data_IF_494914888244
#
_entry.id   IF_494914888244
#
_cell.length_a   1.000
_cell.length_b   1.000
_cell.length_c   1.000
_cell.angle_alpha   90.00
_cell.angle_beta   90.00
_cell.angle_gamma   90.00
#
_symmetry.space_group_name_H-M   'P 1'
#
loop_
_entity.id
_entity.type
_entity.pdbx_description
1 polymer ?
#
# COMPACT_ATOMS: atom_id res chain seq x y z
N UNK A 1 9.39 -14.39 -11.08
CA UNK A 1 8.02 -13.43 -11.54
C UNK A 1 7.08 -14.62 -11.85
N UNK A 2 6.12 -14.93 -11.25
CA UNK A 2 5.24 -15.68 -11.39
C UNK A 2 4.03 -15.64 -12.41
N UNK A 3 3.78 -16.36 -12.97
CA UNK A 3 2.64 -16.07 -14.14
C UNK A 3 1.18 -15.58 -13.97
N UNK A 4 0.92 -14.37 -14.48
CA UNK A 4 -0.08 -13.46 -14.34
C UNK A 4 -0.98 -13.85 -15.40
N UNK A 5 -2.09 -15.21 -15.04
CA UNK A 5 -3.39 -15.35 -16.05
C UNK A 5 -4.66 -14.71 -15.50
N UNK A 6 -4.99 -14.55 -14.30
CA UNK A 6 -6.72 -14.13 -13.93
C UNK A 6 -6.20 -14.06 -12.00
N UNK A 7 -6.74 -12.68 -11.61
CA UNK A 7 -6.93 -12.54 -10.58
C UNK A 7 -8.66 -12.13 -10.41
N UNK A 8 -8.99 -12.94 -9.58
CA UNK A 8 -10.46 -12.69 -8.84
C UNK A 8 -9.88 -12.00 -7.53
N UNK A 9 -10.83 -10.61 -7.27
CA UNK A 9 -10.47 -10.60 -6.07
C UNK A 9 -11.06 -9.02 -5.41
N UNK A 10 -11.23 -8.53 -4.39
CA UNK A 10 -12.10 -7.29 -3.83
C UNK A 10 -10.90 -6.19 -4.52
N UNK A 11 -11.39 -5.07 -4.89
CA UNK A 11 -10.97 -3.99 -5.48
C UNK A 11 -11.59 -2.64 -4.46
N UNK A 12 -10.28 -2.23 -3.61
CA UNK A 12 -10.49 -1.33 -2.74
C UNK A 12 -10.26 0.28 -3.34
N UNK A 13 -10.96 1.00 -3.41
CA UNK A 13 -11.09 2.59 -3.70
C UNK A 13 -10.22 3.26 -3.12
N UNK A 14 -9.38 3.78 -3.81
CA UNK A 14 -8.07 4.82 -3.38
C UNK A 14 -8.23 6.15 -4.27
N UNK A 15 -9.36 6.90 -4.13
CA UNK A 15 -9.34 8.22 -4.99
C UNK A 15 -8.03 9.26 -4.76
N UNK A 16 -7.42 9.11 -4.84
CA UNK A 16 -6.20 10.14 -4.54
C UNK A 16 -5.13 10.22 -5.82
N UNK A 17 -4.54 10.93 -6.45
CA UNK A 17 -4.23 11.65 -6.98
C UNK A 17 -2.31 11.45 -6.30
N UNK A 18 -1.51 11.15 -7.57
CA UNK A 18 0.10 11.74 -6.91
C UNK A 18 0.61 10.59 -6.09
N UNK A 19 -0.48 9.45 -5.57
CA UNK A 19 0.41 8.39 -4.63
C UNK A 19 2.30 8.39 -4.96
N UNK A 20 2.83 9.17 -3.88
CA UNK A 20 4.31 8.58 -4.86
C UNK A 20 4.74 7.39 -3.63
N UNK A 21 6.00 6.58 -3.82
CA UNK A 21 6.88 5.98 -3.51
C UNK A 21 7.45 6.28 -1.94
N UNK A 22 7.05 7.30 -1.24
CA UNK A 22 6.94 7.01 -0.02
C UNK A 22 5.71 7.68 0.78
N UNK A 23 4.95 7.31 0.18
CA UNK A 23 3.28 7.46 0.79
C UNK A 23 3.08 5.63 0.02
N UNK A 24 3.89 4.83 -0.63
CA UNK A 24 3.29 3.39 -0.74
C UNK A 24 4.16 2.68 0.57
N UNK A 25 5.34 3.33 0.64
CA UNK A 25 5.87 2.50 1.24
C UNK A 25 7.25 3.68 2.19
N UNK A 26 7.12 4.36 3.06
CA UNK A 26 8.15 5.07 3.40
C UNK A 26 9.66 4.66 3.22
N UNK A 27 10.80 5.85 3.19
CA UNK A 27 12.30 5.11 3.38
C UNK A 27 12.53 4.52 4.29
N UNK A 28 12.37 4.75 5.95
CA UNK A 28 12.27 4.00 6.64
C UNK A 28 12.36 2.68 7.04
N UNK A 29 11.67 1.87 6.23
CA UNK A 29 11.23 0.38 6.33
C UNK A 29 12.22 0.08 4.80
N UNK A 30 13.19 0.64 4.06
CA UNK A 30 14.20 0.17 3.01
C UNK A 30 15.37 0.47 3.60
N UNK A 31 15.38 0.49 5.08
CA UNK A 31 17.42 -0.17 5.52
C UNK A 31 17.47 -1.19 5.33
N UNK A 32 16.85 -2.38 5.70
CA UNK A 32 16.65 -3.70 5.63
C UNK A 32 17.58 -4.47 4.27
N UNK A 33 18.20 -5.34 4.37
CA UNK A 33 19.09 -5.96 3.28
C UNK A 33 18.02 -7.24 2.64
N UNK A 34 16.54 -7.40 4.16
CA UNK A 34 15.97 -8.63 3.61
C UNK A 34 14.84 -8.29 2.58
N UNK A 35 14.40 -8.91 1.90
CA UNK A 35 13.33 -9.00 0.98
C UNK A 35 11.95 -9.00 1.53
N UNK A 36 11.85 -9.44 2.52
CA UNK A 36 10.90 -10.15 3.06
C UNK A 36 9.85 -9.54 4.13
N UNK A 37 8.49 -9.12 4.56
CA UNK A 37 8.55 -8.02 5.46
C UNK A 37 7.88 -7.03 4.98
N UNK A 38 8.28 -6.30 4.29
CA UNK A 38 7.84 -4.97 3.94
C UNK A 38 6.54 -4.58 3.74
N UNK A 39 5.85 -5.82 3.03
CA UNK A 39 4.46 -5.47 3.36
C UNK A 39 3.57 -4.86 4.76
N UNK A 40 4.66 -4.93 6.05
CA UNK A 40 4.19 -4.21 6.96
C UNK A 40 3.96 -2.68 7.27
N UNK A 41 4.85 -1.89 5.72
CA UNK A 41 5.14 -0.53 5.66
C UNK A 41 4.27 -0.35 4.98
N UNK A 42 3.31 -0.70 4.20
CA UNK A 42 2.23 -0.59 2.97
C UNK A 42 1.59 0.30 3.44
N UNK A 43 1.72 2.00 2.58
CA UNK A 43 1.08 2.76 3.57
C UNK A 43 0.98 3.00 4.83
N UNK A 44 1.95 3.15 5.64
CA UNK A 44 2.05 3.04 7.13
C UNK A 44 1.58 4.25 7.47
N UNK A 45 2.05 5.67 6.77
CA UNK A 45 1.88 6.93 7.69
C UNK A 45 -0.12 7.16 7.39
N UNK A 46 -0.51 6.25 5.92
CA UNK A 46 -1.71 6.49 6.45
C UNK A 46 -3.03 5.62 7.16
N UNK A 47 -2.40 4.33 7.20
CA UNK A 47 -2.44 3.25 7.84
C UNK A 47 -1.93 2.97 9.21
N UNK A 48 -1.75 3.29 9.81
CA UNK A 48 -1.27 3.30 11.10
C UNK A 48 -1.31 5.06 12.12
N UNK A 49 -1.70 4.65 13.26
CA UNK A 49 -1.85 5.78 14.04
C UNK A 49 -0.09 5.71 14.51
N UNK A 50 0.15 7.09 15.05
CA UNK A 50 1.21 7.35 16.23
C UNK A 50 1.89 6.23 17.13
N UNK A 51 0.80 5.42 17.81
CA UNK A 51 0.50 4.57 18.76
C UNK A 51 0.95 2.89 18.29
N UNK A 52 0.77 2.91 16.48
CA UNK A 52 0.59 1.59 16.37
C UNK A 52 -0.67 1.16 15.82
N UNK A 53 -1.52 1.51 15.88
CA UNK A 53 -2.92 1.12 16.36
C UNK A 53 -3.34 1.10 14.63
N UNK A 54 -4.33 0.17 13.83
CA UNK A 54 -5.21 0.49 12.49
C UNK A 54 -5.82 1.73 12.51
N UNK A 55 -5.74 2.72 11.39
CA UNK A 55 -6.28 4.10 10.87
C UNK A 55 -7.75 3.07 10.57
N UNK A 56 -9.16 3.51 11.20
CA UNK A 56 -10.27 2.94 10.74
C UNK A 56 -10.45 3.62 9.33
N UNK A 57 -10.28 4.76 9.54
CA UNK A 57 -10.50 5.68 8.10
C UNK A 57 -9.95 5.01 7.10
N UNK A 58 -8.41 4.73 7.08
CA UNK A 58 -7.84 4.28 5.76
C UNK A 58 -8.49 3.07 5.15
N UNK A 59 -8.85 3.25 3.65
CA UNK A 59 -9.80 2.07 2.80
C UNK A 59 -8.97 0.23 3.32
N UNK A 60 -8.16 0.05 3.04
CA UNK A 60 -7.39 -1.00 3.53
C UNK A 60 -7.48 -1.96 5.02
N UNK A 61 -7.96 -1.11 5.45
CA UNK A 61 -8.11 -1.31 7.18
C UNK A 61 -9.73 -1.33 7.51
N UNK A 62 -10.38 -1.50 6.21
CA UNK A 62 -12.36 -1.68 6.45
C UNK A 62 -12.02 -2.80 6.29
N UNK A 63 -13.11 -3.79 7.27
CA UNK A 63 -13.50 -4.65 6.87
C UNK A 63 -13.62 -5.70 5.55
N UNK A 64 -14.25 -4.86 4.75
CA UNK A 64 -15.08 -5.18 2.99
C UNK A 64 -13.50 -5.10 2.72
N UNK A 65 -12.48 -4.29 2.98
CA UNK A 65 -11.61 -4.32 2.01
C UNK A 65 -9.81 -4.72 2.05
N UNK A 66 -9.75 -5.38 3.78
CA UNK A 66 -8.63 -5.91 4.17
C UNK A 66 -8.01 -6.80 3.60
N UNK A 67 -8.69 -7.82 2.71
CA UNK A 67 -8.33 -8.86 1.89
C UNK A 67 -8.54 -8.01 0.56
N UNK A 68 -7.90 -7.23 -0.07
CA UNK A 68 -8.53 -6.50 -0.94
C UNK A 68 -7.05 -7.01 -1.90
N UNK A 69 -6.99 -7.35 -3.12
CA UNK A 69 -5.96 -7.59 -4.12
C UNK A 69 -5.89 -6.83 -5.38
N UNK A 70 -6.65 -6.00 -5.30
CA UNK A 70 -6.89 -4.90 -6.33
C UNK A 70 -6.66 -3.40 -5.59
N UNK A 71 -6.42 -2.39 -5.89
CA UNK A 71 -6.17 -0.92 -5.85
C UNK A 71 -6.76 -0.37 -7.13
N UNK A 72 -7.98 0.66 -7.01
CA UNK A 72 -8.51 1.37 -7.69
C UNK A 72 -8.01 2.75 -7.37
N UNK A 73 -6.63 3.59 -7.99
CA UNK A 73 -6.13 4.53 -7.83
C UNK A 73 -6.77 6.12 -8.81
N UNK A 74 -6.25 7.04 -8.19
CA UNK A 74 -6.59 8.34 -8.93
C UNK A 74 -5.07 8.27 -9.76
N UNK A 75 -4.73 9.52 -10.76
CA UNK A 75 -3.44 9.41 -11.46
C UNK A 75 -2.70 9.44 -10.96
N UNK A 76 -1.27 8.87 -12.16
CA UNK A 76 0.14 9.15 -11.21
C UNK A 76 0.11 8.45 -9.76
N UNK A 77 -0.11 7.30 -9.68
CA UNK A 77 0.27 6.54 -9.02
C UNK A 77 1.72 5.64 -9.21
N UNK A 78 2.58 6.08 -8.05
CA UNK A 78 4.18 5.18 -8.03
C UNK A 78 4.95 6.09 -8.54
N UNK A 79 4.34 7.18 -8.51
CA UNK A 79 5.55 8.82 -8.77
C UNK A 79 6.64 8.95 -7.82
N UNK A 80 7.56 10.22 -7.90
CA UNK A 80 8.58 10.60 -7.09
C UNK A 80 9.69 9.44 -7.00
N UNK A 81 10.42 9.27 -6.45
CA UNK A 81 12.01 8.46 -6.11
C UNK A 81 11.59 6.92 -6.64
N UNK A 82 12.59 6.47 -7.58
CA UNK A 82 13.56 4.73 -8.27
C UNK A 82 12.82 4.43 -6.76
N UNK A 83 12.28 3.02 -7.02
CA UNK A 83 12.25 2.55 -5.87
C UNK A 83 11.31 1.00 -6.75
N UNK A 84 12.48 0.02 -5.54
CA UNK A 84 12.20 -1.40 -6.40
C UNK A 84 11.15 -2.24 -5.51
#
# INVERSE_FOLDING_TARGET
>A
MDKFDTLTGVAAPMPIINIDTDMIIPKQYLTTIKRTGLGTGLFSEMRFNDDGSENPDFVLNKPAYKDAKIIVAGDNFGCGSSRE
#
